data_IF_123548085848
#
_entry.id   IF_123548085848
#
_cell.length_a   1.000
_cell.length_b   1.000
_cell.length_c   1.000
_cell.angle_alpha   90.00
_cell.angle_beta   90.00
_cell.angle_gamma   90.00
#
_symmetry.space_group_name_H-M   'P 1'
#
loop_
_entity.id
_entity.type
_entity.pdbx_description
1 polymer ?
#
# COMPACT_ATOMS: atom_id res chain seq x y z
N UNK A 1 -13.07 10.80 1.65
CA UNK A 1 -12.21 11.87 1.03
C UNK A 1 -12.26 11.75 -0.77
N UNK A 2 -10.72 12.17 -0.98
CA UNK A 2 -10.24 12.15 -2.02
C UNK A 2 -10.13 10.75 -2.81
N UNK A 3 -9.82 9.37 -2.14
CA UNK A 3 -9.81 8.37 -2.28
C UNK A 3 -11.40 7.91 -3.02
N UNK A 4 -12.15 8.15 -2.52
CA UNK A 4 -13.90 7.77 -2.88
C UNK A 4 -13.69 8.87 -4.37
N UNK A 5 -13.69 10.08 -4.31
CA UNK A 5 -13.61 10.68 -5.90
C UNK A 5 -12.89 9.70 -7.15
N UNK A 6 -11.59 9.24 -6.59
CA UNK A 6 -10.51 8.46 -7.22
C UNK A 6 -11.77 7.36 -7.66
N UNK A 7 -12.21 6.59 -6.74
CA UNK A 7 -13.29 5.12 -6.90
C UNK A 7 -13.94 5.65 -8.28
N UNK A 8 -14.63 6.83 -7.48
CA UNK A 8 -15.89 7.15 -9.09
C UNK A 8 -15.69 7.48 -10.38
N UNK A 9 -14.26 7.84 -10.24
CA UNK A 9 -13.80 8.03 -11.65
C UNK A 9 -13.23 6.59 -12.48
N UNK A 10 -12.56 5.87 -11.72
CA UNK A 10 -12.42 4.30 -12.12
C UNK A 10 -13.33 3.71 -12.35
N UNK A 11 -14.65 3.92 -11.62
CA UNK A 11 -16.10 3.07 -11.58
C UNK A 11 -15.89 3.45 -13.10
N UNK A 12 -16.24 4.59 -13.59
CA UNK A 12 -16.64 5.57 -14.85
C UNK A 12 -15.57 5.26 -15.99
N UNK A 13 -14.38 5.22 -15.87
CA UNK A 13 -13.25 4.82 -16.55
C UNK A 13 -13.54 3.34 -16.88
N UNK A 14 -14.01 2.55 -16.20
CA UNK A 14 -14.62 0.92 -16.26
C UNK A 14 -15.90 0.53 -17.55
N UNK A 15 -16.57 1.62 -17.49
CA UNK A 15 -17.32 1.69 -18.84
C UNK A 15 -16.88 2.40 -20.12
N UNK A 16 -15.66 2.48 -19.90
CA UNK A 16 -15.09 3.38 -21.51
C UNK A 16 -14.14 1.72 -21.87
N UNK A 17 -13.49 1.02 -20.69
CA UNK A 17 -13.02 -0.08 -20.41
C UNK A 17 -13.41 -1.11 -21.20
N UNK A 18 -14.75 -1.60 -20.27
CA UNK A 18 -15.21 -2.19 -20.23
C UNK A 18 -16.02 -3.07 -21.89
N UNK A 19 -15.79 -2.42 -22.88
CA UNK A 19 -15.66 -2.81 -24.19
C UNK A 19 -14.40 -3.64 -24.70
N UNK A 20 -13.39 -4.11 -23.56
CA UNK A 20 -12.49 -4.92 -24.10
C UNK A 20 -12.43 -6.23 -22.92
N UNK A 21 -11.96 -6.89 -23.25
CA UNK A 21 -11.71 -8.49 -22.10
C UNK A 21 -11.73 -7.91 -20.87
N UNK A 22 -12.72 -7.97 -19.36
CA UNK A 22 -12.29 -7.69 -18.31
C UNK A 22 -10.93 -8.10 -17.14
N UNK A 23 -9.98 -8.85 -17.85
CA UNK A 23 -9.02 -9.27 -17.24
C UNK A 23 -7.72 -8.23 -17.70
N UNK A 24 -8.13 -7.69 -19.02
CA UNK A 24 -7.02 -6.24 -19.16
C UNK A 24 -7.19 -4.98 -18.41
N UNK A 25 -8.84 -5.05 -18.15
CA UNK A 25 -9.02 -3.79 -16.97
C UNK A 25 -8.62 -4.08 -15.79
N UNK A 26 -8.59 -5.18 -15.27
CA UNK A 26 -8.09 -5.87 -13.73
C UNK A 26 -6.45 -5.66 -13.94
N UNK A 27 -5.94 -6.09 -15.06
CA UNK A 27 -4.36 -5.93 -15.10
C UNK A 27 -3.94 -4.40 -15.30
N UNK A 28 -4.74 -3.53 -15.53
CA UNK A 28 -4.16 -2.14 -15.81
C UNK A 28 -4.80 -1.04 -14.45
N UNK A 29 -5.67 -1.81 -13.97
CA UNK A 29 -5.75 -1.18 -12.08
C UNK A 29 -4.84 -1.84 -10.93
N UNK A 30 -4.70 -2.93 -11.54
CA UNK A 30 -3.69 -3.57 -10.63
C UNK A 30 -2.31 -2.78 -11.00
N UNK A 31 -1.63 -2.92 -12.00
CA UNK A 31 -0.44 -1.87 -12.66
C UNK A 31 -0.52 -0.56 -12.19
N UNK A 32 -1.36 0.10 -12.19
CA UNK A 32 -2.06 1.96 -11.55
C UNK A 32 -1.84 0.92 -9.91
N UNK A 33 -2.41 0.58 -8.83
CA UNK A 33 -1.78 0.26 -7.74
C UNK A 33 -0.33 -0.38 -7.65
N UNK A 34 0.53 -0.90 -8.59
CA UNK A 34 1.96 -0.91 -8.27
C UNK A 34 2.31 0.04 -8.81
N UNK A 35 2.27 1.54 -8.89
CA UNK A 35 2.86 2.66 -9.57
C UNK A 35 2.04 3.23 -8.56
N UNK A 36 1.12 3.36 -8.16
CA UNK A 36 0.85 4.35 -6.62
C UNK A 36 1.54 3.51 -5.28
N UNK A 37 1.65 2.52 -4.95
CA UNK A 37 2.52 1.80 -3.78
C UNK A 37 4.25 2.26 -4.24
N UNK A 38 4.75 2.22 -5.41
CA UNK A 38 5.95 2.44 -5.84
C UNK A 38 6.34 4.11 -5.58
N UNK A 39 5.31 4.73 -6.02
CA UNK A 39 5.24 6.36 -5.70
C UNK A 39 5.32 6.53 -3.86
N UNK A 40 4.52 5.79 -3.12
CA UNK A 40 4.66 5.92 -1.50
C UNK A 40 6.24 5.63 -1.46
N UNK A 41 6.46 4.72 -1.87
CA UNK A 41 8.32 4.10 -1.30
C UNK A 41 8.97 4.90 -1.35
N UNK A 42 8.19 6.35 -2.26
CA UNK A 42 9.60 7.37 -2.09
C UNK A 42 9.25 8.52 -1.70
N UNK A 43 8.12 8.25 -1.01
CA UNK A 43 7.89 9.40 0.29
C UNK A 43 8.51 9.39 1.39
N UNK A 44 9.28 10.80 1.77
CA UNK A 44 10.24 10.78 3.08
C UNK A 44 9.11 12.05 4.12
N UNK A 45 9.65 12.69 5.23
CA UNK A 45 9.17 13.13 5.97
C UNK A 45 8.63 14.68 5.67
N UNK A 46 9.30 15.13 4.34
CA UNK A 46 8.86 15.81 3.85
C UNK A 46 7.72 16.51 2.84
N UNK A 47 7.28 15.15 2.74
CA UNK A 47 5.99 14.39 1.76
C UNK A 47 4.64 15.98 2.14
N UNK A 48 5.19 16.74 0.77
CA UNK A 48 3.95 17.25 0.38
C UNK A 48 2.26 16.74 0.83
N UNK A 49 1.26 17.52 1.02
CA UNK A 49 -0.04 17.34 1.60
C UNK A 49 -0.77 16.68 -0.09
N UNK A 50 -0.66 17.55 -0.99
CA UNK A 50 -0.72 17.39 -2.21
C UNK A 50 -0.13 16.02 -3.03
N UNK A 51 0.84 16.08 -2.90
CA UNK A 51 1.01 14.10 -3.23
C UNK A 51 0.23 13.23 -2.49
N UNK A 52 -0.10 13.62 -0.99
CA UNK A 52 -0.50 12.55 -0.42
C UNK A 52 -2.28 12.66 -1.21
N UNK A 53 -2.12 13.64 -1.61
CA UNK A 53 -3.95 13.23 -2.01
C UNK A 53 -3.67 12.91 -3.63
N UNK A 54 -2.99 13.17 -4.38
CA UNK A 54 -3.31 13.03 -5.78
C UNK A 54 -2.87 10.96 -5.49
N UNK A 55 -1.75 10.84 -4.66
CA UNK A 55 -1.60 9.16 -4.56
C UNK A 55 -2.69 8.46 -4.21
N UNK A 56 -4.19 9.27 -3.04
CA UNK A 56 -5.23 8.91 -2.88
C UNK A 56 -5.89 8.56 -3.68
N UNK A 57 -6.15 9.66 -4.73
CA UNK A 57 -7.35 9.52 -5.92
C UNK A 57 -6.38 8.33 -6.96
N UNK A 58 -5.19 8.26 -7.24
CA UNK A 58 -4.79 7.35 -7.78
C UNK A 58 -4.94 6.21 -7.62
N UNK A 59 -5.17 5.60 -5.72
CA UNK A 59 -5.55 4.10 -5.49
C UNK A 59 -7.18 4.17 -5.67
N UNK A 60 -7.69 5.19 -5.52
CA UNK A 60 -9.18 5.08 -5.51
C UNK A 60 -9.69 4.58 -7.03
N UNK A 61 -8.97 5.42 -8.08
CA UNK A 61 -8.95 5.13 -9.64
C UNK A 61 -8.73 3.75 -9.99
N UNK A 62 -7.32 3.27 -9.49
CA UNK A 62 -7.09 1.90 -9.46
C UNK A 62 -8.50 0.57 -9.29
N UNK A 63 -8.83 0.75 -7.33
CA UNK A 63 -9.50 0.15 -6.94
C UNK A 63 -11.13 -0.10 -7.89
N UNK A 64 -11.38 1.32 -8.59
CA UNK A 64 -12.54 1.41 -9.24
C UNK A 64 -12.81 0.84 -10.12
N UNK A 65 -11.48 0.74 -11.31
CA UNK A 65 -11.28 -0.18 -11.94
C UNK A 65 -11.14 -1.40 -11.75
N UNK A 66 -10.58 -2.41 -10.87
CA UNK A 66 -10.66 -3.64 -10.34
C UNK A 66 -11.79 -4.01 -10.25
N UNK A 67 -12.49 -3.16 -9.10
CA UNK A 67 -13.79 -3.66 -8.99
C UNK A 67 -14.68 -4.61 -9.97
N UNK A 68 -15.24 -3.93 -11.10
CA UNK A 68 -16.26 -4.14 -11.84
C UNK A 68 -15.82 -5.48 -12.48
N UNK A 69 -14.58 -5.76 -13.57
CA UNK A 69 -14.44 -6.64 -13.88
C UNK A 69 -14.09 -7.86 -13.05
N UNK A 70 -13.78 -7.48 -11.89
CA UNK A 70 -13.27 -8.52 -10.70
C UNK A 70 -14.49 -9.52 -10.61
N UNK A 71 -15.76 -8.61 -10.11
CA UNK A 71 -17.46 -8.58 -9.82
C UNK A 71 -18.15 -9.86 -11.13
N UNK A 72 -17.81 -9.35 -11.99
CA UNK A 72 -18.09 -9.93 -13.57
C UNK A 72 -17.28 -11.45 -13.71
N UNK A 73 -16.09 -11.06 -13.37
CA UNK A 73 -15.29 -12.84 -13.66
C UNK A 73 -16.29 -13.64 -13.06
N UNK A 74 -16.28 -13.16 -11.62
CA UNK A 74 -16.13 -14.22 -10.33
C UNK A 74 -17.71 -14.72 -10.43
N UNK A 75 -18.97 -14.01 -11.11
CA UNK A 75 -20.20 -14.48 -10.95
C UNK A 75 -20.31 -14.71 -13.07
N UNK A 76 -19.51 -14.92 -13.92
CA UNK A 76 -19.48 -14.92 -15.19
C UNK A 76 -20.32 -16.32 -15.21
N UNK A 77 -19.91 -17.57 -14.74
CA UNK A 77 -19.99 -18.81 -14.73
C UNK A 77 -20.91 -19.35 -13.74
N UNK A 78 -21.79 -18.84 -12.92
CA UNK A 78 -22.87 -19.28 -12.11
C UNK A 78 -24.53 -18.93 -12.70
N UNK A 79 -25.14 -20.30 -12.15
CA UNK A 79 -26.09 -20.24 -12.75
C UNK A 79 -27.60 -19.20 -11.49
N UNK A 80 -27.88 -18.11 -11.97
CA UNK A 80 -28.93 -16.90 -11.38
C UNK A 80 -29.34 -17.56 -9.95
N UNK A 81 -29.72 -18.84 -9.91
CA UNK A 81 -30.41 -19.40 -8.06
C UNK A 81 -29.36 -19.17 -7.20
N UNK A 82 -27.69 -19.76 -8.04
CA UNK A 82 -26.69 -20.03 -6.57
C UNK A 82 -26.02 -18.30 -6.39
N UNK A 83 -26.57 -17.52 -7.37
CA UNK A 83 -25.55 -16.00 -6.79
C UNK A 83 -26.15 -15.79 -5.50
N UNK A 84 -27.03 -15.76 -4.70
CA UNK A 84 -26.95 -14.93 -3.67
C UNK A 84 -25.88 -15.60 -2.59
N UNK A 85 -25.98 -17.06 -2.79
CA UNK A 85 -24.81 -17.89 -1.93
C UNK A 85 -23.45 -17.37 -2.03
N UNK A 86 -23.17 -17.11 -3.43
CA UNK A 86 -21.63 -16.82 -3.95
C UNK A 86 -21.14 -15.78 -3.73
N UNK A 87 -22.44 -14.45 -3.22
CA UNK A 87 -22.10 -13.45 -3.20
C UNK A 87 -21.95 -12.87 -2.10
N UNK A 88 -22.65 -13.70 -1.13
CA UNK A 88 -22.62 -13.75 0.58
C UNK A 88 -20.93 -14.33 0.55
N UNK A 89 -20.70 -15.36 0.04
CA UNK A 89 -18.72 -16.32 -0.03
C UNK A 89 -17.82 -15.25 -0.50
N UNK A 90 -18.28 -14.79 -1.37
CA UNK A 90 -17.27 -13.55 -1.71
C UNK A 90 -17.02 -12.49 -1.23
N UNK A 91 -18.38 -12.08 -0.34
CA UNK A 91 -17.85 -10.81 0.87
C UNK A 91 -16.84 -11.68 2.06
N UNK A 92 -17.59 -12.38 2.25
CA UNK A 92 -16.85 -13.26 3.80
C UNK A 92 -15.55 -13.41 3.12
N UNK A 93 -15.16 -13.82 2.41
CA UNK A 93 -13.83 -14.37 2.01
C UNK A 93 -12.52 -12.78 1.72
N UNK A 94 -13.68 -12.20 0.59
CA UNK A 94 -13.01 -10.77 0.40
C UNK A 94 -12.85 -10.15 2.34
N UNK A 95 -13.41 -10.20 3.01
CA UNK A 95 -13.52 -9.43 4.07
C UNK A 95 -12.00 -10.12 5.25
N UNK A 96 -12.54 -11.32 5.22
CA UNK A 96 -10.89 -12.28 5.72
C UNK A 96 -10.16 -11.70 5.26
N UNK A 97 -9.44 -11.92 3.98
CA UNK A 97 -8.63 -11.53 2.97
C UNK A 97 -8.18 -10.13 3.37
N UNK A 98 -9.12 -9.24 3.52
CA UNK A 98 -8.37 -7.63 3.75
C UNK A 98 -8.06 -7.93 5.38
N UNK A 99 -8.79 -8.06 6.55
CA UNK A 99 -8.19 -8.27 7.79
C UNK A 99 -7.39 -8.87 8.15
N UNK A 100 -6.67 -10.43 7.36
CA UNK A 100 -5.62 -10.97 7.46
C UNK A 100 -4.14 -10.07 6.95
N UNK A 101 -4.56 -9.06 5.83
CA UNK A 101 -3.60 -8.36 4.62
C UNK A 101 -3.67 -7.18 6.11
N UNK A 102 -4.15 -6.57 6.50
CA UNK A 102 -4.09 -5.38 7.57
C UNK A 102 -3.35 -5.84 8.68
N UNK A 103 -3.94 -6.88 9.45
CA UNK A 103 -2.84 -7.44 10.40
C UNK A 103 -1.51 -7.75 10.00
N UNK A 104 -1.08 -8.24 8.58
CA UNK A 104 0.30 -8.12 8.17
C UNK A 104 0.95 -7.38 7.90
N UNK A 105 0.04 -6.23 7.05
CA UNK A 105 0.56 -4.79 7.28
C UNK A 105 1.17 -4.10 8.14
N UNK A 106 0.01 -4.06 9.16
CA UNK A 106 0.02 -3.41 10.45
C UNK A 106 1.71 -3.93 11.21
N UNK A 107 1.63 -5.21 11.28
CA UNK A 107 2.61 -5.94 12.26
C UNK A 107 4.23 -6.09 11.46
N UNK A 108 4.37 -5.65 10.24
CA UNK A 108 5.29 -5.28 9.19
C UNK A 108 5.46 -3.77 9.44
N UNK A 109 5.10 -3.08 9.98
CA UNK A 109 5.17 -1.45 9.88
C UNK A 109 6.16 -1.01 11.38
N UNK A 110 5.22 -1.98 12.07
CA UNK A 110 5.47 -1.68 13.66
C UNK A 110 6.95 -2.60 13.90
N UNK A 111 6.66 -3.96 13.12
CA UNK A 111 8.22 -4.39 13.45
C UNK A 111 9.37 -4.01 12.70
N UNK A 112 9.37 -3.49 11.50
CA UNK A 112 9.82 -2.23 10.75
C UNK A 112 10.16 -0.85 11.30
N UNK A 113 9.82 -0.60 11.87
CA UNK A 113 9.79 0.86 12.62
C UNK A 113 11.00 0.41 14.13
N UNK A 114 10.24 -0.48 14.59
CA UNK A 114 11.39 -0.79 16.16
C UNK A 114 12.48 -1.50 15.70
N UNK A 115 12.82 -2.39 14.58
CA UNK A 115 14.18 -2.57 14.31
C UNK A 115 14.62 -1.17 13.78
N UNK A 116 14.57 -0.62 13.05
CA UNK A 116 14.92 0.49 12.41
C UNK A 116 14.85 1.36 13.51
N UNK A 117 14.32 1.78 14.55
CA UNK A 117 14.61 2.75 15.76
C UNK A 117 15.71 1.88 16.33
N UNK A 118 16.13 0.69 16.89
CA UNK A 118 17.20 -0.05 17.52
C UNK A 118 18.45 0.27 16.85
N UNK A 119 18.47 0.20 15.90
CA UNK A 119 19.83 0.49 14.90
C UNK A 119 19.85 2.03 14.59
N UNK A 120 19.10 2.99 14.70
CA UNK A 120 19.74 3.74 14.82
C UNK A 120 20.22 4.52 16.40
N UNK A 121 19.33 3.91 17.38
CA UNK A 121 19.96 4.33 18.59
C UNK A 121 21.02 3.85 18.67
N UNK A 122 21.94 2.70 18.22
CA UNK A 122 22.78 2.11 18.44
C UNK A 122 24.00 2.98 18.01
N UNK A 123 23.86 3.51 16.78
CA UNK A 123 24.73 4.35 15.86
C UNK A 123 24.70 6.03 16.72
N UNK A 124 23.94 6.23 17.79
CA UNK A 124 23.91 7.51 18.68
C UNK A 124 24.51 6.89 19.81
N UNK A 125 25.61 7.58 19.82
CA UNK A 125 26.68 7.10 21.01
C UNK A 125 27.59 8.69 21.20
N UNK A 126 27.81 8.76 22.24
CA UNK A 126 28.64 9.69 23.10
C UNK A 126 30.30 9.73 22.16
N UNK A 127 30.67 8.25 22.22
CA UNK A 127 32.17 8.05 21.45
C UNK A 127 31.22 7.78 19.74
N UNK A 128 30.59 7.99 19.01
CA UNK A 128 30.76 8.31 17.58
C UNK A 128 31.54 9.46 17.09
N UNK A 129 32.63 9.06 16.53
CA UNK A 129 33.43 10.45 16.47
C UNK A 129 32.65 11.69 15.03
N UNK A 130 31.52 10.52 14.28
CA UNK A 130 30.67 11.43 13.46
C UNK A 130 30.03 12.27 14.43
N UNK A 131 29.60 12.13 15.08
CA UNK A 131 28.41 12.94 15.70
C UNK A 131 28.94 13.87 17.26
N UNK A 132 30.62 13.97 16.73
CA UNK A 132 31.11 14.81 17.51
C UNK A 132 31.73 16.00 17.23
N UNK A 133 31.52 16.06 15.79
CA UNK A 133 32.26 17.01 14.64
C UNK A 133 31.26 18.56 14.70
N UNK A 134 31.63 19.20 14.68
CA UNK A 134 31.20 20.44 14.94
C UNK A 134 29.57 20.55 13.98
N UNK A 135 28.64 20.89 14.50
CA UNK A 135 27.21 21.39 13.24
C UNK A 135 26.80 19.80 13.22
N UNK A 136 26.82 18.72 12.94
CA UNK A 136 26.72 17.14 12.39
C UNK A 136 25.68 16.95 13.67
N UNK A 137 25.14 17.31 14.23
CA UNK A 137 24.05 17.35 15.35
C UNK A 137 22.63 17.93 14.83
N UNK A 138 23.12 19.11 14.43
CA UNK A 138 22.07 20.13 13.43
C UNK A 138 21.09 21.05 14.56
N UNK A 139 21.61 20.93 15.96
CA UNK A 139 21.03 21.40 16.92
C UNK A 139 20.17 20.27 18.02
N UNK A 140 20.24 19.44 17.58
CA UNK A 140 20.03 17.70 18.37
C UNK A 140 21.26 18.03 19.38
N UNK A 141 21.00 18.45 20.97
CA UNK A 141 22.36 18.13 22.03
C UNK A 141 21.93 17.07 22.45
N UNK A 142 23.22 16.51 23.20
CA UNK A 142 23.09 14.81 24.05
C UNK A 142 23.22 15.21 25.53
N UNK A 143 23.51 16.50 26.22
CA UNK A 143 23.97 16.78 27.62
C UNK A 143 22.72 17.13 28.58
N UNK A 144 21.62 17.52 27.87
CA UNK A 144 20.42 17.82 28.80
C UNK A 144 19.46 16.89 28.03
N UNK A 145 18.29 16.57 29.50
CA UNK A 145 17.03 15.76 29.22
C UNK A 145 16.06 16.64 28.14
N UNK A 146 15.88 17.42 27.68
CA UNK A 146 14.80 18.21 26.68
C UNK A 146 15.49 17.63 25.38
N UNK A 147 17.19 17.75 25.46
CA UNK A 147 17.35 17.47 24.29
C UNK A 147 17.29 16.17 23.64
N UNK A 148 17.70 15.03 24.78
CA UNK A 148 17.58 13.32 24.18
C UNK A 148 16.14 13.12 23.97
N UNK A 149 15.39 13.83 25.06
CA UNK A 149 13.94 13.95 24.58
C UNK A 149 13.47 14.19 23.03
N UNK A 150 13.97 14.83 22.47
CA UNK A 150 13.99 15.96 21.26
C UNK A 150 14.42 14.73 20.21
N UNK A 151 15.95 14.57 20.57
CA UNK A 151 16.43 13.54 19.71
C UNK A 151 15.91 11.68 19.44
N UNK A 152 15.00 11.55 20.35
CA UNK A 152 14.53 10.56 20.90
C UNK A 152 13.33 10.61 19.93
N UNK A 153 12.44 11.65 20.28
CA UNK A 153 11.83 11.34 19.07
C UNK A 153 11.46 12.03 17.60
N UNK A 154 12.73 12.34 17.43
CA UNK A 154 13.22 12.46 15.73
C UNK A 154 13.61 10.82 15.60
N UNK A 155 14.37 10.38 16.33
CA UNK A 155 14.75 8.98 15.57
C UNK A 155 13.74 7.96 15.75
N UNK A 156 12.26 7.97 16.62
CA UNK A 156 11.21 7.56 16.54
C UNK A 156 10.30 7.66 15.53
N UNK A 157 10.50 9.37 14.92
CA UNK A 157 9.51 9.76 13.79
C UNK A 157 10.48 9.05 12.37
N UNK A 158 11.38 9.25 12.45
CA UNK A 158 12.34 8.60 11.36
C UNK A 158 12.43 7.13 11.35
N UNK A 159 12.38 6.27 12.02
CA UNK A 159 12.18 4.45 12.18
C UNK A 159 10.68 4.34 11.69
N UNK A 160 9.73 5.06 12.10
CA UNK A 160 8.13 5.00 11.71
C UNK A 160 7.95 5.05 10.49
N UNK A 161 8.68 5.82 9.96
CA UNK A 161 8.84 6.40 8.26
C UNK A 161 9.12 5.75 7.62
N UNK A 162 10.30 5.14 7.93
CA UNK A 162 10.55 3.62 7.49
C UNK A 162 9.81 2.25 7.60
N UNK A 163 9.70 1.97 8.29
CA UNK A 163 8.03 1.02 9.13
C UNK A 163 7.27 1.64 7.94
N UNK A 164 6.53 2.75 7.48
CA UNK A 164 5.38 2.51 6.72
C UNK A 164 5.90 2.33 5.22
N UNK A 165 7.21 2.98 4.85
CA UNK A 165 7.56 2.46 3.52
C UNK A 165 7.63 0.67 3.44
N UNK A 166 8.30 0.35 4.20
CA UNK A 166 8.45 -1.10 4.27
C UNK A 166 7.40 -1.93 4.46
N UNK A 167 5.76 -1.36 4.80
CA UNK A 167 4.35 -1.73 4.65
C UNK A 167 3.33 -1.44 3.12
N UNK A 168 4.03 -0.11 2.69
CA UNK A 168 3.97 0.04 1.49
C UNK A 168 4.52 -0.99 0.31
N UNK A 169 5.76 -0.88 0.40
CA UNK A 169 6.33 -2.22 -0.43
C UNK A 169 5.85 -3.37 -0.20
N UNK A 170 5.13 -4.01 0.55
CA UNK A 170 4.24 -5.10 1.20
C UNK A 170 3.11 -5.17 0.28
N UNK A 171 2.30 -3.63 0.56
CA UNK A 171 1.15 -3.73 -0.58
C UNK A 171 1.53 -3.91 -2.55
N UNK A 172 2.67 -3.13 -2.77
CA UNK A 172 3.04 -3.04 -3.71
C UNK A 172 3.43 -4.88 -4.28
N UNK A 173 4.33 -5.10 -3.43
CA UNK A 173 4.59 -6.67 -4.08
C UNK A 173 2.86 -7.06 -4.08
N UNK A 174 1.93 -7.67 -3.00
CA UNK A 174 0.62 -7.76 -3.42
C UNK A 174 -0.24 -7.72 -4.37
N UNK A 175 0.21 -6.56 -4.87
CA UNK A 175 -0.56 -6.05 -6.15
C UNK A 175 -0.01 -6.79 -7.12
N UNK A 176 1.49 -6.90 -7.77
CA UNK A 176 1.99 -7.13 -8.62
C UNK A 176 1.94 -8.50 -8.65
N UNK A 177 2.13 -9.45 -7.67
CA UNK A 177 1.54 -10.74 -7.39
C UNK A 177 -0.16 -11.23 -8.11
N UNK A 178 -0.89 -10.17 -7.43
CA UNK A 178 -2.42 -10.27 -8.37
C UNK A 178 -1.87 -9.67 -9.78
N UNK A 179 -1.37 -9.51 -10.22
CA UNK A 179 -1.31 -9.14 -12.24
C UNK A 179 -1.14 -10.53 -12.76
N UNK A 180 0.30 -10.77 -12.22
CA UNK A 180 0.68 -12.15 -12.19
C UNK A 180 -0.38 -13.44 -12.15
N UNK A 181 -1.04 -13.43 -10.93
CA UNK A 181 -2.71 -14.41 -10.71
C UNK A 181 -3.25 -13.95 -12.08
N UNK A 182 -4.31 -12.91 -12.36
CA UNK A 182 -4.73 -12.17 -13.52
C UNK A 182 -4.34 -12.99 -14.73
N UNK A 183 -3.03 -12.62 -15.10
CA UNK A 183 -2.83 -13.33 -16.24
C UNK A 183 -2.75 -14.89 -16.33
N UNK A 184 -2.76 -15.52 -15.32
CA UNK A 184 -2.34 -16.66 -15.22
C UNK A 184 -4.20 -17.80 -15.58
N UNK A 185 -4.77 -16.71 -14.81
CA UNK A 185 -6.57 -17.14 -14.55
C UNK A 185 -6.86 -17.13 -15.90
N UNK A 186 -6.04 -16.44 -17.40
CA UNK A 186 -6.39 -16.61 -18.49
C UNK A 186 -6.31 -18.08 -19.60
N UNK A 187 -5.31 -19.03 -19.34
CA UNK A 187 -4.79 -20.11 -19.64
C UNK A 187 -5.89 -21.01 -19.76
N UNK A 188 -7.11 -21.18 -18.95
CA UNK A 188 -8.33 -22.50 -18.48
C UNK A 188 -9.21 -22.44 -19.36
N UNK A 189 -9.47 -21.12 -20.38
CA UNK A 189 -10.71 -21.29 -21.11
C UNK A 189 -10.88 -21.52 -22.41
N UNK A 190 -9.84 -22.08 -23.34
CA UNK A 190 -9.67 -22.31 -24.86
C UNK A 190 -9.30 -23.83 -24.91
N UNK A 191 -10.34 -24.48 -24.29
CA UNK A 191 -11.04 -26.20 -24.09
C UNK A 191 -11.53 -26.64 -23.21
N UNK A 192 -13.00 -26.09 -23.81
CA UNK A 192 -14.34 -27.08 -23.98
C UNK A 192 -15.09 -26.65 -24.78
#
# INVERSE_FOLDING_TARGET
GFRGIGGTIGFALTFLIGRWDPRIGMAIGFAAMVAAGLWLMHFDLNVSEEALLWNAVLQGISVGIIWVPLTVLTFKTLDREHLPEAMAMFHLLRNIGSSLFISLSVAEIIRSGAMNYSRMTEMISPYNRTLQLPGSMGGFGMETVPELAKLSGEITRQAAMIGYVNGFGLFTAASAVAIVLVAFSGGRGKGA
#
